data_IF_253524153041
#
_entry.id   IF_253524153041
#
_cell.length_a   1.000
_cell.length_b   1.000
_cell.length_c   1.000
_cell.angle_alpha   90.00
_cell.angle_beta   90.00
_cell.angle_gamma   90.00
#
_symmetry.space_group_name_H-M   'P 1'
#
loop_
_entity.id
_entity.type
_entity.pdbx_description
1 polymer ?
#
# COMPACT_ATOMS: atom_id res chain seq x y z
N UNK A 1 14.00 1.16 41.23
CA UNK A 1 15.45 2.10 40.60
C UNK A 1 15.32 1.69 38.81
N UNK A 2 16.04 0.45 39.02
CA UNK A 2 16.31 -0.37 38.04
C UNK A 2 15.14 -0.44 36.72
N UNK A 3 13.63 -0.37 37.64
CA UNK A 3 12.56 -0.67 36.79
C UNK A 3 12.84 0.67 36.06
N UNK A 4 12.75 1.79 36.21
CA UNK A 4 12.74 3.23 35.47
C UNK A 4 13.13 2.83 34.08
N UNK A 5 14.54 3.00 34.38
CA UNK A 5 15.25 3.06 32.92
C UNK A 5 14.94 1.72 32.43
N UNK A 6 14.71 0.50 32.66
CA UNK A 6 13.89 -0.55 31.59
C UNK A 6 12.53 -0.27 31.34
N UNK A 7 11.85 0.54 31.64
CA UNK A 7 10.86 1.34 31.16
C UNK A 7 10.57 2.35 30.20
N UNK A 8 12.30 2.82 29.71
CA UNK A 8 11.97 3.85 28.88
C UNK A 8 12.75 3.12 27.83
N UNK A 9 13.65 2.06 27.98
CA UNK A 9 14.02 1.74 26.55
C UNK A 9 12.95 0.71 25.96
N UNK A 10 11.73 0.01 26.71
CA UNK A 10 10.84 -0.52 26.05
C UNK A 10 10.09 0.70 25.25
N UNK A 11 9.90 1.74 25.98
CA UNK A 11 8.98 2.46 25.52
C UNK A 11 8.98 3.17 24.20
N UNK A 12 10.65 3.22 24.08
CA UNK A 12 11.32 4.17 22.56
C UNK A 12 11.23 2.60 21.74
N UNK A 13 10.83 1.46 21.70
CA UNK A 13 11.03 0.15 21.17
C UNK A 13 9.76 0.52 20.23
N UNK A 14 8.53 0.37 21.47
CA UNK A 14 7.15 0.64 21.37
C UNK A 14 7.05 1.37 19.97
N UNK A 15 7.26 2.76 20.29
CA UNK A 15 7.41 3.88 19.25
C UNK A 15 7.56 3.34 17.75
N UNK A 16 8.64 2.71 17.82
CA UNK A 16 8.85 2.40 16.29
C UNK A 16 8.48 1.20 15.84
N UNK A 17 7.77 0.48 16.84
CA UNK A 17 7.07 -0.85 16.43
C UNK A 17 5.94 -0.41 16.36
N UNK A 18 5.27 0.86 16.48
CA UNK A 18 3.93 1.33 16.41
C UNK A 18 3.64 2.75 14.72
N UNK A 19 5.23 2.94 14.32
CA UNK A 19 5.14 3.56 13.27
C UNK A 19 5.50 2.39 12.38
N UNK A 20 6.34 1.26 12.42
CA UNK A 20 6.14 0.23 11.35
C UNK A 20 4.68 -0.44 11.52
N UNK A 21 4.15 -0.88 12.49
CA UNK A 21 2.82 -1.38 12.62
C UNK A 21 1.82 -0.44 11.89
N UNK A 22 2.05 1.16 11.97
CA UNK A 22 0.71 2.20 11.13
C UNK A 22 0.93 1.88 10.09
N UNK A 23 2.35 1.98 9.10
CA UNK A 23 2.52 1.54 7.33
C UNK A 23 2.21 0.15 6.90
N UNK A 24 2.19 -0.67 7.70
CA UNK A 24 1.85 -2.00 7.43
C UNK A 24 -0.08 -2.14 7.51
N UNK A 25 -0.53 -1.48 8.36
CA UNK A 25 -1.68 -1.25 8.46
C UNK A 25 -2.45 -0.48 7.23
N UNK A 26 -1.35 0.83 6.89
CA UNK A 26 -1.88 1.38 5.68
C UNK A 26 -1.71 0.62 4.19
N UNK A 27 -0.97 -0.10 4.11
CA UNK A 27 -0.92 -0.91 3.31
C UNK A 27 -2.13 -1.92 3.37
N UNK A 28 -2.02 -2.45 4.14
CA UNK A 28 -3.35 -3.64 4.41
C UNK A 28 -5.13 -2.68 3.66
N UNK A 29 -4.96 -1.65 4.50
CA UNK A 29 -6.68 -0.54 3.84
C UNK A 29 -5.89 -0.47 2.23
N UNK A 30 -5.24 0.16 2.15
CA UNK A 30 -5.23 -0.13 1.04
C UNK A 30 -5.65 -0.73 0.24
N UNK A 31 -5.14 -2.08 0.25
CA UNK A 31 -5.59 -3.34 -0.03
C UNK A 31 -6.68 -3.40 -0.32
N UNK A 32 -7.56 -3.48 1.27
CA UNK A 32 -8.92 -3.81 1.16
C UNK A 32 -9.84 -3.01 0.71
N UNK A 33 -9.19 -1.76 0.11
CA UNK A 33 -10.26 -0.74 -0.34
C UNK A 33 -10.24 -0.82 -2.09
N UNK A 34 -9.08 -1.26 -2.67
CA UNK A 34 -8.97 -2.10 -3.88
C UNK A 34 -9.70 -2.96 -4.25
N UNK A 35 -9.49 -4.03 -3.11
CA UNK A 35 -10.75 -4.96 -3.28
C UNK A 35 -11.79 -4.68 -3.09
N UNK A 36 -12.39 -4.10 -2.33
CA UNK A 36 -13.91 -3.66 -2.42
C UNK A 36 -14.31 -2.77 -3.48
N UNK A 37 -13.72 -2.58 -4.24
CA UNK A 37 -13.98 -1.39 -5.36
C UNK A 37 -13.90 -0.27 -5.10
N UNK A 38 -13.09 0.53 -4.24
CA UNK A 38 -13.20 1.70 -4.23
C UNK A 38 -12.15 2.27 -3.85
N UNK A 39 -11.94 3.16 -5.33
CA UNK A 39 -10.80 3.48 -5.63
C UNK A 39 -10.39 4.90 -5.33
N UNK A 40 -11.23 5.56 -4.95
CA UNK A 40 -10.90 6.75 -4.27
C UNK A 40 -10.47 6.59 -2.47
N UNK A 41 -10.94 5.86 -1.93
CA UNK A 41 -10.32 4.80 -0.65
C UNK A 41 -8.97 4.34 -1.31
N UNK A 42 -8.93 4.08 -1.69
CA UNK A 42 -7.26 2.83 -2.57
C UNK A 42 -6.63 4.24 -2.48
N UNK A 43 -6.68 5.57 -3.08
CA UNK A 43 -5.87 6.40 -3.91
C UNK A 43 -5.66 7.44 -2.95
N UNK A 44 -6.50 7.58 -1.15
CA UNK A 44 -6.17 8.98 0.12
C UNK A 44 -5.30 7.62 0.43
N UNK A 45 -4.67 6.96 0.31
CA UNK A 45 -3.37 6.42 0.54
C UNK A 45 -2.23 6.80 0.26
N UNK A 46 -2.02 7.88 -0.80
CA UNK A 46 -1.14 8.26 -1.66
C UNK A 46 -1.68 9.62 -1.82
N UNK A 47 0.34 10.24 -1.81
CA UNK A 47 0.45 11.85 -1.60
C UNK A 47 -0.08 12.52 -3.25
N UNK A 48 -1.29 12.75 -3.24
CA UNK A 48 -1.83 13.82 -4.34
C UNK A 48 0.01 14.45 -4.96
N UNK A 49 0.65 15.09 -4.49
CA UNK A 49 2.22 15.48 -4.88
C UNK A 49 2.94 14.49 -5.77
N UNK A 50 2.63 13.28 -5.33
CA UNK A 50 3.59 11.96 -6.10
C UNK A 50 3.47 12.05 -7.42
N UNK A 51 4.62 12.00 -8.12
CA UNK A 51 4.93 11.95 -9.65
C UNK A 51 4.01 10.25 -10.37
N UNK A 52 3.34 10.93 -11.37
CA UNK A 52 2.39 10.07 -11.69
C UNK A 52 0.79 9.86 -10.91
N UNK A 53 1.08 10.58 -10.25
CA UNK A 53 -0.39 10.46 -8.86
C UNK A 53 -1.74 10.27 -10.17
N UNK A 54 -1.95 11.09 -11.12
CA UNK A 54 -2.79 11.34 -11.95
C UNK A 54 -2.94 10.18 -12.67
N UNK A 55 -1.70 9.48 -13.83
CA UNK A 55 -1.71 7.93 -14.01
C UNK A 55 -2.04 7.09 -13.14
N UNK A 56 -1.84 7.28 -12.15
CA UNK A 56 -2.30 6.02 -11.21
C UNK A 56 -3.60 6.00 -10.81
N UNK A 57 -3.78 7.40 -10.89
CA UNK A 57 -6.07 7.17 -10.14
C UNK A 57 -6.79 6.87 -12.00
N UNK A 58 -6.03 7.17 -12.96
CA UNK A 58 -6.50 7.03 -14.12
C UNK A 58 -6.69 5.59 -13.92
N UNK A 59 -5.63 4.69 -13.53
CA UNK A 59 -5.19 3.30 -13.93
C UNK A 59 -6.10 2.57 -13.10
N UNK A 60 -6.17 2.80 -12.09
CA UNK A 60 -7.16 2.31 -11.08
C UNK A 60 -8.13 2.75 -10.96
N UNK A 61 -9.14 3.67 -11.29
CA UNK A 61 -10.32 3.37 -11.85
C UNK A 61 -10.71 2.57 -12.76
N UNK A 62 -9.61 3.19 -13.62
CA UNK A 62 -10.69 1.93 -15.08
C UNK A 62 -10.25 0.67 -14.63
N UNK A 63 -8.96 -0.07 -13.85
CA UNK A 63 -9.04 -1.39 -13.10
C UNK A 63 -10.53 -1.59 -12.49
N UNK A 64 -10.85 -0.94 -11.22
CA UNK A 64 -12.01 -1.31 -10.98
C UNK A 64 -13.06 -1.63 -11.27
N UNK A 65 -13.42 -0.12 -12.78
CA UNK A 65 -14.38 -0.63 -13.72
C UNK A 65 -14.23 -1.94 -14.10
N UNK A 66 -13.41 -2.31 -14.96
CA UNK A 66 -13.81 -3.54 -15.78
C UNK A 66 -13.76 -4.89 -15.17
N UNK A 67 -13.27 -4.78 -13.36
CA UNK A 67 -13.11 -6.16 -13.00
C UNK A 67 -13.31 -6.35 -11.59
N UNK A 68 -13.09 -8.02 -10.88
CA UNK A 68 -13.39 -7.62 -9.35
C UNK A 68 -12.13 -7.87 -9.11
N UNK A 69 -11.60 -7.41 -7.89
CA UNK A 69 -10.01 -7.34 -7.27
C UNK A 69 -10.09 -8.05 -6.56
N UNK A 70 -8.56 -8.79 -6.59
CA UNK A 70 -8.31 -9.41 -4.99
C UNK A 70 -6.83 -9.32 -4.68
N UNK A 71 -6.32 -8.66 -3.48
CA UNK A 71 -5.19 -8.62 -2.98
C UNK A 71 -4.68 -9.58 -2.35
N UNK A 72 -3.13 -10.01 -2.50
CA UNK A 72 -2.43 -10.58 -1.45
C UNK A 72 -1.31 -10.43 -1.11
N UNK A 73 -0.67 -9.89 0.25
CA UNK A 73 0.58 -8.98 0.15
C UNK A 73 1.27 -9.16 1.38
N UNK A 74 2.47 -9.94 1.11
CA UNK A 74 3.74 -10.34 1.96
C UNK A 74 4.51 -9.46 2.31
N UNK A 75 4.49 -8.47 3.33
CA UNK A 75 5.87 -8.17 3.50
C UNK A 75 6.91 -8.48 3.70
N UNK A 76 7.95 -8.00 2.56
CA UNK A 76 9.55 -8.58 2.79
C UNK A 76 10.33 -7.71 3.76
N UNK A 77 10.21 -6.76 4.00
CA UNK A 77 10.89 -5.65 4.69
C UNK A 77 10.55 -4.78 5.23
N UNK A 78 10.35 -3.85 6.14
CA UNK A 78 9.81 -2.69 6.93
C UNK A 78 11.33 -1.76 7.02
N UNK A 79 11.90 -1.02 7.05
CA UNK A 79 12.78 -0.07 7.47
C UNK A 79 12.49 1.63 7.30
N UNK A 80 13.15 2.04 8.67
CA UNK A 80 12.75 3.30 8.84
C UNK A 80 12.83 4.01 10.05
N UNK A 81 12.37 5.16 10.29
CA UNK A 81 12.00 5.77 11.22
C UNK A 81 10.43 6.26 11.55
N UNK A 82 10.28 7.11 12.87
CA UNK A 82 8.85 7.83 12.98
C UNK A 82 8.37 8.03 11.96
N UNK A 83 9.23 9.07 10.86
CA UNK A 83 8.57 9.77 9.66
C UNK A 83 8.77 9.46 8.22
N UNK A 84 9.53 8.64 8.00
CA UNK A 84 9.94 7.78 6.98
C UNK A 84 10.18 6.21 6.69
N UNK A 85 9.51 5.61 6.25
CA UNK A 85 9.25 4.32 5.84
C UNK A 85 9.88 3.66 4.65
N UNK A 86 10.25 2.84 4.30
CA UNK A 86 10.52 2.00 2.97
C UNK A 86 10.36 0.49 3.54
N UNK A 87 9.62 0.15 2.28
CA UNK A 87 8.80 -1.10 2.62
C UNK A 87 9.20 -1.58 1.21
N UNK A 88 9.40 -3.18 0.95
CA UNK A 88 9.63 -4.14 0.03
C UNK A 88 8.31 -4.78 0.27
N UNK A 89 7.81 -5.33 -0.97
CA UNK A 89 6.45 -6.11 -0.75
C UNK A 89 6.51 -7.03 -2.07
N UNK A 90 5.82 -8.30 -1.23
CA UNK A 90 5.32 -8.83 -2.76
C UNK A 90 3.78 -9.14 -2.95
N UNK A 91 3.13 -8.35 -3.83
CA UNK A 91 2.10 -8.08 -3.82
C UNK A 91 1.56 -8.82 -4.85
N UNK A 92 0.88 -9.68 -4.90
CA UNK A 92 0.34 -10.69 -5.76
C UNK A 92 -1.38 -10.09 -5.98
N UNK A 93 -1.91 -9.59 -6.76
CA UNK A 93 -3.02 -8.90 -7.31
C UNK A 93 -4.32 -9.96 -8.56
N UNK A 94 -4.89 -10.31 -7.92
CA UNK A 94 -5.88 -11.21 -9.04
C UNK A 94 -7.27 -10.28 -9.75
N UNK A 95 -7.40 -10.24 -11.10
CA UNK A 95 -8.19 -9.80 -11.83
C UNK A 95 -9.35 -10.64 -12.18
N UNK A 96 -9.77 -10.51 -12.14
CA UNK A 96 -11.47 -11.31 -12.29
C UNK A 96 -12.50 -10.25 -13.25
N UNK A 97 -12.07 -10.67 -14.48
CA UNK A 97 -12.89 -9.79 -15.03
C UNK A 97 -14.53 -9.98 -15.51
N UNK A 98 -15.01 -8.99 -15.22
CA UNK A 98 -16.83 -8.41 -15.34
C UNK A 98 -17.03 -8.73 -16.59
N UNK A 99 -16.42 -8.87 -18.10
CA UNK A 99 -17.06 -9.00 -19.09
C UNK A 99 -17.82 -10.03 -19.53
N UNK A 100 -17.97 -10.29 -20.39
CA UNK A 100 -18.88 -11.58 -21.40
C UNK A 100 -17.76 -12.57 -21.61
N UNK A 101 -16.82 -12.46 -21.32
CA UNK A 101 -15.65 -13.58 -21.23
C UNK A 101 -14.78 -13.47 -20.10
N UNK A 102 -15.13 -14.07 -19.08
CA UNK A 102 -15.21 -14.23 -18.12
C UNK A 102 -13.44 -15.04 -17.86
N UNK A 103 -12.97 -14.08 -17.02
CA UNK A 103 -11.52 -14.86 -16.74
C UNK A 103 -10.83 -14.23 -15.76
N UNK A 104 -9.48 -14.86 -15.50
CA UNK A 104 -8.95 -14.47 -14.31
C UNK A 104 -7.85 -14.38 -14.43
N UNK A 105 -6.52 -13.35 -14.11
CA UNK A 105 -5.57 -12.62 -14.36
C UNK A 105 -4.98 -12.52 -13.31
N UNK A 106 -3.23 -13.25 -12.74
CA UNK A 106 -2.70 -13.12 -11.57
C UNK A 106 -1.78 -12.11 -12.11
N UNK A 107 -1.47 -11.13 -11.50
CA UNK A 107 0.10 -10.48 -11.43
C UNK A 107 0.29 -10.68 -10.15
N UNK A 108 1.78 -10.46 -10.10
CA UNK A 108 2.56 -11.10 -8.95
C UNK A 108 3.83 -10.12 -9.34
N UNK A 109 4.27 -8.95 -8.05
CA UNK A 109 5.54 -7.48 -8.07
C UNK A 109 5.69 -8.13 -7.15
N UNK A 110 7.52 -7.46 -7.01
CA UNK A 110 8.02 -7.24 -5.85
C UNK A 110 7.74 -5.95 -5.93
N UNK A 111 7.38 -4.99 -5.09
CA UNK A 111 6.91 -3.71 -5.09
C UNK A 111 8.08 -2.76 -3.90
N UNK A 112 8.61 -1.60 -4.07
CA UNK A 112 9.18 -1.15 -3.51
C UNK A 112 8.23 0.32 -3.21
N UNK A 113 8.15 0.43 -1.83
CA UNK A 113 7.92 1.61 -2.03
C UNK A 113 8.39 2.48 -0.65
N UNK A 114 7.90 3.93 -0.38
CA UNK A 114 8.34 5.00 0.22
C UNK A 114 6.86 5.44 1.14
N UNK A 115 7.00 5.83 2.55
CA UNK A 115 5.85 6.05 2.99
C UNK A 115 6.37 7.22 4.07
N UNK A 116 5.87 8.55 3.86
CA UNK A 116 5.79 9.38 4.69
C UNK A 116 4.99 10.00 5.47
N UNK A 117 5.33 10.37 6.64
CA UNK A 117 4.44 11.06 7.57
C UNK A 117 4.20 12.38 7.33
N UNK A 118 3.04 12.93 7.19
CA UNK A 118 3.09 14.79 7.46
C UNK A 118 2.01 14.67 8.40
N UNK A 119 2.25 15.54 9.33
CA UNK A 119 1.08 15.88 10.56
C UNK A 119 1.00 14.46 11.13
N UNK A 120 0.06 14.02 10.76
CA UNK A 120 -0.46 12.41 11.49
C UNK A 120 -0.91 11.66 10.63
N UNK A 121 -0.69 12.15 9.54
CA UNK A 121 -1.40 10.76 8.36
C UNK A 121 0.17 10.60 7.63
N UNK A 122 -0.10 9.08 7.41
CA UNK A 122 1.09 8.36 6.48
C UNK A 122 0.59 8.54 5.61
N UNK A 123 1.25 8.73 4.18
CA UNK A 123 0.56 8.65 2.87
C UNK A 123 2.36 7.89 1.75
N UNK A 124 1.87 7.18 0.79
CA UNK A 124 2.89 6.44 -0.04
C UNK A 124 2.89 7.33 -0.58
N UNK A 125 4.45 8.17 -1.05
CA UNK A 125 5.00 9.23 -1.59
C UNK A 125 6.03 8.56 -2.92
N UNK A 126 6.35 7.01 -3.00
CA UNK A 126 6.78 6.49 -3.92
C UNK A 126 6.32 4.97 -4.14
N UNK A 127 5.51 4.59 -5.33
CA UNK A 127 5.62 3.45 -5.23
C UNK A 127 5.79 2.84 -6.76
N UNK A 128 6.80 1.59 -6.56
CA UNK A 128 7.28 0.99 -7.53
C UNK A 128 7.25 -0.28 -8.25
N UNK A 129 6.37 -0.82 -8.97
CA UNK A 129 6.40 -0.62 -10.24
C UNK A 129 4.65 -0.04 -10.05
N UNK A 130 3.90 0.82 -10.47
CA UNK A 130 3.04 1.45 -10.48
C UNK A 130 2.40 0.21 -11.55
N UNK A 131 2.78 -0.15 -12.62
CA UNK A 131 1.99 -0.58 -13.83
C UNK A 131 1.26 -2.27 -13.19
N UNK A 132 1.70 -2.34 -11.76
CA UNK A 132 1.08 -3.30 -11.11
C UNK A 132 -0.39 -2.98 -11.52
N UNK A 133 -1.25 -2.00 -10.78
CA UNK A 133 -2.56 -1.48 -11.20
C UNK A 133 -2.86 -1.15 -12.86
N UNK A 134 -2.18 -1.10 -13.94
CA UNK A 134 -2.54 -0.90 -15.21
C UNK A 134 -3.96 -1.38 -15.29
N UNK A 135 -5.10 -0.73 -16.11
CA UNK A 135 -6.11 -1.35 -16.81
C UNK A 135 -5.74 -2.27 -17.60
N UNK A 136 -6.49 -3.92 -17.90
CA UNK A 136 -6.29 -4.67 -18.27
C UNK A 136 -6.79 -4.55 -19.86
N UNK A 137 -5.20 -4.69 -20.73
CA UNK A 137 -5.22 -4.25 -22.02
C UNK A 137 -6.36 -4.73 -23.29
N UNK A 138 -7.30 -4.35 -23.97
CA UNK A 138 -7.89 -4.83 -24.72
C UNK A 138 -7.19 -5.91 -25.76
#
# INVERSE_FOLDING_TARGET
MTRRVLLLAPLAACLRADSEKEVEELIASAASALSAGKPELFLDAFDPAMPEFAKLRYSVIGLISQADLSCSIEILSNEGDDGVRKLTLDWILRIDHKDDNPGSTRRQKTVKCEIRKNGKKWRIVSFDPLDLFAPPTA
#
